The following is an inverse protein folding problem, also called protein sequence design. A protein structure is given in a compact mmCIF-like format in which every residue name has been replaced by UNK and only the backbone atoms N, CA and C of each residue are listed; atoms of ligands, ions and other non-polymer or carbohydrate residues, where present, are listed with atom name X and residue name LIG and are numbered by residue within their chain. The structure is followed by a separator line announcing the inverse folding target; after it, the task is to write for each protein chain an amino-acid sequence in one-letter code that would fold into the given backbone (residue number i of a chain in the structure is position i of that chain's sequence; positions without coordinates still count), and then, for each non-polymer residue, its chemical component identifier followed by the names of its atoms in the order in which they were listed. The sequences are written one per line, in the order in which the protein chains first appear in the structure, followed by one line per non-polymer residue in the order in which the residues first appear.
data_IF_895924581773
#
_entry.id   IF_895924581773
#
_cell.length_a   1.000
_cell.length_b   1.000
_cell.length_c   1.000
_cell.angle_alpha   90.00
_cell.angle_beta   90.00
_cell.angle_gamma   90.00
#
_symmetry.space_group_name_H-M   'P 1'
#
loop_
_entity.id
_entity.type
_entity.pdbx_description
1 polymer ?
#
# COMPACT_ATOMS: atom_id res chain seq x y z
N UNK A 1 8.92 13.87 9.51
CA UNK A 1 7.65 12.99 9.17
C UNK A 1 7.94 12.61 8.12
N UNK A 2 7.83 13.19 6.48
CA UNK A 2 8.23 12.48 5.57
C UNK A 2 8.98 11.49 5.04
N UNK A 3 10.36 11.81 5.58
CA UNK A 3 11.30 11.52 5.27
C UNK A 3 11.28 10.07 6.01
N UNK A 4 10.92 10.00 7.42
CA UNK A 4 10.76 8.82 8.14
C UNK A 4 9.48 7.33 7.19
N UNK A 5 8.31 8.09 7.13
CA UNK A 5 7.53 7.63 6.36
C UNK A 5 8.46 6.62 4.94
N UNK A 6 9.01 7.44 4.22
CA UNK A 6 9.87 7.02 2.67
C UNK A 6 11.05 5.96 3.56
N UNK A 7 11.36 6.24 4.90
CA UNK A 7 12.54 5.27 4.89
C UNK A 7 12.16 3.63 5.37
N UNK A 8 10.95 4.11 5.79
CA UNK A 8 9.61 2.99 6.57
C UNK A 8 9.41 2.06 5.39
N UNK A 9 8.74 2.99 4.10
CA UNK A 9 8.46 2.33 2.89
C UNK A 9 9.11 1.33 2.54
N UNK A 10 10.60 2.03 2.16
CA UNK A 10 11.90 1.43 1.68
C UNK A 10 12.37 0.04 2.33
N UNK A 11 12.21 0.18 3.91
CA UNK A 11 12.09 -1.18 4.65
C UNK A 11 11.08 -2.22 4.57
N UNK A 12 9.52 -1.82 3.87
CA UNK A 12 8.56 -2.88 3.49
C UNK A 12 8.96 -3.16 2.45
N UNK A 13 9.72 -2.58 1.29
CA UNK A 13 9.51 -2.88 0.01
C UNK A 13 10.52 -3.89 -0.09
N UNK A 14 12.18 -3.93 0.70
CA UNK A 14 13.01 -4.48 0.86
C UNK A 14 12.71 -5.74 2.10
N UNK A 15 11.72 -5.35 2.57
CA UNK A 15 11.60 -6.78 3.38
C UNK A 15 12.12 -6.98 4.69
N UNK A 16 13.08 -5.73 4.79
CA UNK A 16 13.19 -5.17 5.96
C UNK A 16 12.31 -5.22 7.56
N UNK A 17 11.09 -5.24 7.60
CA UNK A 17 10.20 -5.48 8.12
C UNK A 17 9.33 -5.99 9.30
N UNK A 18 9.92 -6.88 10.01
CA UNK A 18 10.09 -8.04 10.63
C UNK A 18 8.44 -8.34 10.76
N UNK A 19 7.47 -9.53 10.08
CA UNK A 19 6.05 -9.67 9.79
C UNK A 19 5.51 -9.53 11.29
N UNK A 20 6.07 -9.91 12.76
CA UNK A 20 5.51 -9.35 13.58
C UNK A 20 5.25 -8.61 13.87
N UNK A 21 5.91 -6.94 13.76
CA UNK A 21 5.11 -5.51 13.43
C UNK A 21 4.37 -5.77 12.20
N UNK A 22 3.70 -6.29 11.91
CA UNK A 22 3.15 -6.37 10.65
C UNK A 22 1.21 -6.77 11.24
N UNK A 23 1.40 -7.34 12.18
CA UNK A 23 -0.05 -8.03 13.04
C UNK A 23 -0.86 -6.72 12.79
N UNK A 24 -1.75 -7.51 12.02
CA UNK A 24 -3.58 -6.26 12.54
C UNK A 24 -4.28 -7.39 13.50
N UNK A 25 -4.45 -6.83 14.08
CA UNK A 25 -6.11 -7.18 15.14
C UNK A 25 -7.00 -6.81 14.28
N UNK A 26 -8.17 -7.70 14.07
CA UNK A 26 -9.36 -7.53 13.73
C UNK A 26 -10.57 -8.30 14.82
N UNK A 27 -11.40 -7.49 15.32
CA UNK A 27 -12.96 -8.12 15.98
C UNK A 27 -13.64 -8.45 14.63
N UNK A 28 -14.00 -9.88 14.64
CA UNK A 28 -15.15 -10.20 14.31
C UNK A 28 -16.39 -10.01 14.81
N UNK A 29 -17.68 -10.38 14.19
CA UNK A 29 -18.82 -10.36 14.16
C UNK A 29 -19.79 -10.67 14.10
N UNK A 30 -19.01 -11.31 13.07
CA UNK A 30 -19.87 -12.52 12.54
C UNK A 30 -19.13 -13.78 11.81
N UNK A 31 -19.79 -15.10 12.25
CA UNK A 31 -18.99 -16.62 11.44
C UNK A 31 -18.69 -16.75 10.11
N UNK A 32 -17.83 -17.40 9.86
CA UNK A 32 -16.83 -17.61 8.68
C UNK A 32 -18.04 -17.66 7.84
N UNK A 33 -19.17 -18.71 7.81
CA UNK A 33 -20.09 -18.71 7.36
C UNK A 33 -21.29 -17.65 6.70
N UNK A 34 -21.16 -16.83 7.62
CA UNK A 34 -22.12 -16.22 6.95
C UNK A 34 -21.33 -14.40 6.40
N UNK A 35 -19.95 -14.90 5.87
CA UNK A 35 -19.52 -13.51 5.45
C UNK A 35 -19.39 -13.91 3.68
N UNK A 36 -20.20 -12.97 2.87
CA UNK A 36 -20.29 -13.13 1.93
C UNK A 36 -19.27 -12.37 0.89
N UNK A 37 -18.26 -11.26 1.00
CA UNK A 37 -17.53 -11.33 0.78
C UNK A 37 -16.10 -11.70 0.88
N UNK A 38 -14.99 -12.28 0.26
CA UNK A 38 -14.14 -12.62 0.48
C UNK A 38 -12.77 -11.71 0.97
N UNK A 39 -13.01 -10.88 1.83
CA UNK A 39 -12.00 -9.78 2.18
C UNK A 39 -11.02 -10.40 3.12
N UNK A 40 -9.85 -9.39 3.68
CA UNK A 40 -8.88 -10.33 4.23
C UNK A 40 -9.24 -10.74 6.12
N UNK A 41 -10.21 -10.09 6.35
CA UNK A 41 -10.48 -10.89 7.45
C UNK A 41 -11.70 -12.20 7.57
N UNK A 42 -11.73 -12.52 6.37
CA UNK A 42 -12.75 -13.60 5.92
C UNK A 42 -11.24 -14.53 5.72
N UNK A 43 -10.25 -14.31 4.79
CA UNK A 43 -9.07 -15.12 4.55
C UNK A 43 -8.51 -15.64 6.17
N UNK A 44 -8.37 -14.62 6.96
CA UNK A 44 -8.29 -14.69 8.53
C UNK A 44 -8.98 -16.05 8.92
N UNK A 45 -9.66 -15.66 8.97
CA UNK A 45 -11.03 -16.91 9.79
C UNK A 45 -11.37 -17.95 9.10
N UNK A 46 -10.66 -18.00 7.84
CA UNK A 46 -10.81 -19.38 7.22
C UNK A 46 -9.54 -20.01 7.41
N UNK A 47 -8.15 -19.43 7.25
CA UNK A 47 -6.65 -20.10 7.73
C UNK A 47 -7.04 -20.52 9.08
N UNK A 48 -7.65 -19.79 10.35
CA UNK A 48 -7.68 -20.26 11.12
C UNK A 48 -8.32 -21.46 11.42
N UNK A 49 -9.72 -21.60 10.93
CA UNK A 49 -10.21 -22.75 11.00
C UNK A 49 -9.60 -24.09 10.16
N UNK A 50 -9.02 -23.72 9.31
CA UNK A 50 -7.92 -24.73 8.64
C UNK A 50 -6.81 -24.85 9.22
N UNK A 51 -6.65 -24.76 10.04
CA UNK A 51 -5.40 -24.84 11.93
C UNK A 51 -6.12 -25.67 12.51
N UNK A 52 -7.64 -25.72 12.58
CA UNK A 52 -8.37 -26.26 13.68
C UNK A 52 -8.56 -25.09 14.76
N UNK A 53 -8.55 -24.13 14.27
CA UNK A 53 -9.38 -22.94 15.91
C UNK A 53 -10.64 -21.88 15.13
N UNK A 54 -11.08 -21.99 16.11
CA UNK A 54 -12.13 -21.41 15.86
C UNK A 54 -12.36 -20.44 16.55
N UNK A 55 -12.57 -19.09 15.66
CA UNK A 55 -12.81 -17.93 16.34
C UNK A 55 -14.68 -17.43 16.19
N UNK A 56 -15.02 -17.01 17.39
CA UNK A 56 -16.26 -17.42 17.48
C UNK A 56 -16.25 -15.28 17.24
N UNK A 57 -17.79 -15.29 16.99
CA UNK A 57 -18.45 -13.87 17.13
C UNK A 57 -18.37 -12.97 18.04
N UNK A 58 -17.90 -11.92 17.87
CA UNK A 58 -17.21 -10.87 19.14
C UNK A 58 -15.44 -11.50 19.51
N UNK A 59 -15.08 -12.31 18.98
CA UNK A 59 -13.79 -12.72 19.39
C UNK A 59 -12.78 -12.04 18.17
N UNK A 60 -11.52 -12.12 18.41
CA UNK A 60 -10.14 -11.39 17.56
C UNK A 60 -9.48 -11.96 16.99
N UNK A 61 -9.61 -11.71 15.65
CA UNK A 61 -8.36 -12.34 14.88
C UNK A 61 -6.67 -11.92 14.64
N UNK A 62 -6.01 -12.11 14.74
CA UNK A 62 -4.33 -12.01 14.60
C UNK A 62 -4.14 -12.38 13.33
N UNK A 63 -3.38 -11.58 12.13
CA UNK A 63 -3.17 -11.78 11.11
C UNK A 63 -2.25 -10.88 10.62
N UNK A 64 -1.05 -11.25 9.70
CA UNK A 64 -0.28 -10.08 8.74
C UNK A 64 -0.73 -10.58 7.26
N UNK A 65 -0.84 -9.63 6.41
CA UNK A 65 -0.86 -8.90 5.42
C UNK A 65 0.36 -9.76 4.31
N UNK A 66 0.15 -10.75 3.50
CA UNK A 66 1.44 -11.07 2.84
C UNK A 66 1.20 -11.39 1.02
N UNK A 67 -0.02 -11.29 0.56
CA UNK A 67 -0.28 -10.76 -0.71
C UNK A 67 -1.99 -10.55 -0.56
N UNK A 68 -2.22 -9.07 -0.91
CA UNK A 68 -3.55 -8.25 -0.82
C UNK A 68 -4.07 -9.24 -1.94
N UNK A 69 -3.64 -9.54 -3.44
CA UNK A 69 -4.12 -9.90 -4.71
C UNK A 69 -4.04 -10.68 -4.87
N UNK A 70 -3.89 -12.09 -4.42
CA UNK A 70 -4.00 -13.34 -4.57
C UNK A 70 -4.87 -13.94 -4.78
N UNK A 71 -5.60 -14.69 -5.60
CA UNK A 71 -6.98 -15.39 -5.84
C UNK A 71 -7.15 -16.48 -4.35
N UNK A 72 -6.18 -16.51 -4.13
CA UNK A 72 -6.59 -18.30 -3.16
C UNK A 72 -6.38 -17.05 -1.76
N UNK A 73 -7.85 -17.02 -0.99
CA UNK A 73 -7.59 -16.67 0.33
C UNK A 73 -6.89 -17.20 1.20
N UNK A 74 -6.73 -18.09 1.57
CA UNK A 74 -5.43 -18.62 2.33
C UNK A 74 -3.80 -18.78 2.27
N UNK A 75 -3.70 -17.89 0.81
CA UNK A 75 -2.51 -17.43 0.41
C UNK A 75 -2.35 -16.03 0.89
N UNK A 76 -3.52 -15.10 0.94
CA UNK A 76 -3.30 -13.50 1.35
C UNK A 76 -2.88 -13.28 2.69
N UNK A 77 -3.02 -14.26 3.60
CA UNK A 77 -2.93 -13.69 5.07
C UNK A 77 -1.84 -15.00 5.51
N UNK A 78 -1.33 -14.17 6.51
CA UNK A 78 -0.70 -15.59 7.78
C UNK A 78 -1.47 -14.98 9.41
N UNK A 79 -1.41 -16.02 10.11
CA UNK A 79 -1.78 -15.74 11.75
C UNK A 79 -0.51 -15.61 12.03
N UNK A 80 -0.79 -14.31 12.91
CA UNK A 80 0.11 -14.00 14.24
C UNK A 80 1.12 -15.48 14.97
N UNK A 81 0.39 -16.58 15.38
CA UNK A 81 1.07 -17.95 15.65
C UNK A 81 1.91 -18.03 14.82
N UNK A 82 1.20 -18.03 13.25
CA UNK A 82 2.23 -19.03 12.50
C UNK A 82 3.50 -17.95 12.37
N UNK A 83 3.42 -17.17 12.31
CA UNK A 83 4.60 -16.37 12.24
C UNK A 83 5.60 -16.02 13.33
N UNK A 84 4.85 -16.40 14.46
CA UNK A 84 5.84 -16.34 16.04
C UNK A 84 6.87 -18.34 15.75
N UNK A 85 6.14 -18.96 14.91
CA UNK A 85 6.72 -20.36 14.82
C UNK A 85 8.07 -20.53 13.57
N UNK A 86 7.45 -19.88 12.56
CA UNK A 86 8.22 -19.97 11.01
C UNK A 86 9.46 -19.40 10.96
N UNK A 87 10.34 -19.97 9.97
CA UNK A 87 11.59 -19.34 10.02
C UNK A 87 11.34 -19.28 8.69
N UNK A 88 9.96 -18.94 7.66
CA UNK A 88 10.45 -18.46 6.53
C UNK A 88 10.40 -17.12 5.94
N UNK A 89 11.12 -17.12 4.97
CA UNK A 89 11.15 -16.27 3.82
C UNK A 89 9.95 -15.78 3.42
N UNK A 90 8.84 -15.22 4.42
CA UNK A 90 8.13 -14.41 4.03
C UNK A 90 8.14 -12.67 3.95
N UNK A 91 7.37 -11.99 3.21
CA UNK A 91 7.58 -10.91 3.07
C UNK A 91 5.76 -10.39 3.68
N UNK A 92 5.82 -8.72 4.23
CA UNK A 92 4.58 -8.42 4.17
C UNK A 92 4.11 -7.70 3.06
N UNK A 93 2.42 -7.69 2.74
CA UNK A 93 2.50 -7.34 1.51
C UNK A 93 2.64 -5.50 1.65
N UNK A 94 3.06 -4.99 0.65
CA UNK A 94 3.77 -3.94 0.07
C UNK A 94 2.86 -3.01 -0.08
N UNK A 95 2.10 -3.27 -0.77
CA UNK A 95 0.96 -2.21 -1.39
C UNK A 95 0.01 -2.11 -0.13
N UNK A 96 -0.55 -3.22 0.31
CA UNK A 96 -1.47 -3.02 1.87
C UNK A 96 -0.86 -2.27 2.97
N UNK A 97 0.39 -2.34 3.32
CA UNK A 97 0.61 -2.05 4.66
C UNK A 97 1.21 0.01 4.12
N UNK A 98 2.01 0.04 2.57
CA UNK A 98 2.37 1.22 1.98
C UNK A 98 0.96 2.10 2.41
N UNK A 99 -0.34 1.81 2.16
CA UNK A 99 -1.52 2.42 1.45
C UNK A 99 -2.31 2.83 3.33
N UNK A 100 -1.58 1.57 4.38
CA UNK A 100 -1.69 2.06 5.63
C UNK A 100 -1.17 3.06 5.96
N UNK A 101 0.46 3.13 5.71
CA UNK A 101 1.32 4.08 6.71
C UNK A 101 0.89 5.63 5.72
N UNK A 102 0.50 5.78 4.28
CA UNK A 102 -0.36 7.14 3.79
C UNK A 102 -1.10 7.50 4.59
N UNK A 103 -2.32 6.76 4.64
CA UNK A 103 -3.58 7.24 5.96
C UNK A 103 -2.95 7.42 6.66
N UNK A 104 -2.06 6.53 7.26
CA UNK A 104 -2.06 7.36 8.86
C UNK A 104 -1.00 8.51 9.08
N UNK A 105 -0.16 9.20 8.11
CA UNK A 105 0.85 10.31 8.12
C UNK A 105 -0.26 11.20 7.49
N UNK A 106 -1.39 10.90 6.74
CA UNK A 106 -2.31 11.99 6.11
C UNK A 106 -3.57 12.28 7.03
N UNK A 107 -3.62 11.41 7.84
CA UNK A 107 -4.34 11.87 9.34
C UNK A 107 -3.91 12.91 10.01
N UNK A 108 -2.47 12.73 10.18
CA UNK A 108 -1.66 13.94 11.24
C UNK A 108 -1.62 14.88 10.35
N UNK A 109 -1.30 14.85 9.14
CA UNK A 109 -0.67 16.32 8.72
C UNK A 109 -2.07 17.14 7.65
N UNK A 110 -3.08 16.26 7.07
CA UNK A 110 -4.45 17.01 6.57
C UNK A 110 -5.12 18.24 7.62
N UNK A 111 -5.09 18.70 8.88
CA UNK A 111 -4.93 19.55 9.72
C UNK A 111 -4.00 21.08 9.00
N UNK A 112 -3.44 20.28 8.31
CA UNK A 112 -2.20 21.55 8.33
C UNK A 112 -2.16 21.83 6.86
N UNK A 113 -3.29 21.63 5.93
CA UNK A 113 -3.54 21.63 4.87
C UNK A 113 -2.92 20.52 3.52
N UNK A 114 -2.30 19.35 3.89
CA UNK A 114 -1.53 18.50 3.35
C UNK A 114 -2.92 17.72 2.38
N UNK A 115 -2.44 17.28 0.73
CA UNK A 115 -3.35 16.51 0.30
C UNK A 115 -2.32 15.17 -0.11
N UNK A 116 -2.89 14.27 -0.45
CA UNK A 116 -2.76 12.77 -0.56
C UNK A 116 -1.54 13.08 -1.82
N UNK A 117 -2.07 13.69 -2.94
CA UNK A 117 -0.73 13.71 -3.94
C UNK A 117 0.48 14.87 -3.54
N UNK A 118 -0.01 15.62 -2.57
CA UNK A 118 1.46 16.19 -1.97
C UNK A 118 2.13 14.96 -0.71
N UNK A 119 1.62 14.48 -0.64
CA UNK A 119 2.44 13.07 0.30
C UNK A 119 3.06 12.02 -0.83
N UNK A 120 2.67 12.52 -1.86
CA UNK A 120 3.11 11.11 -3.02
C UNK A 120 3.93 11.49 -3.67
N UNK A 121 4.27 13.02 -4.00
CA UNK A 121 4.75 14.00 -4.61
C UNK A 121 6.04 14.57 -3.79
N UNK A 122 6.18 13.79 -2.98
CA UNK A 122 7.33 14.47 -2.11
C UNK A 122 7.34 15.62 -0.92
N UNK A 123 5.70 16.54 -1.02
CA UNK A 123 6.07 17.65 -0.42
C UNK A 123 5.73 18.98 -1.53
N UNK A 124 5.87 18.04 -2.72
CA UNK A 124 6.04 19.31 -4.06
C UNK A 124 4.50 19.65 -4.76
N UNK A 125 3.92 20.20 -4.75
CA UNK A 125 2.64 21.00 -4.88
C UNK A 125 2.79 21.22 -6.92
N UNK A 126 2.09 20.44 -7.49
CA UNK A 126 2.08 21.10 -9.21
C UNK A 126 1.65 22.32 -8.71
N UNK A 127 2.73 23.54 -9.94
CA UNK A 127 2.20 24.81 -9.79
C UNK A 127 1.02 25.29 -11.04
N UNK A 128 0.27 25.83 -10.79
CA UNK A 128 -0.28 25.91 -11.69
C UNK A 128 0.13 26.62 -13.19
N UNK A 129 1.30 27.32 -13.20
CA UNK A 129 2.15 27.64 -13.94
C UNK A 129 2.71 26.50 -14.66
N UNK A 130 3.08 25.11 -14.23
CA UNK A 130 3.69 23.89 -14.61
C UNK A 130 2.67 23.82 -15.91
N UNK A 131 1.13 23.57 -15.64
CA UNK A 131 0.21 23.00 -16.46
C UNK A 131 0.01 24.79 -17.55
N UNK A 132 0.47 25.98 -17.52
CA UNK A 132 0.53 27.00 -18.70
C UNK A 132 1.31 26.65 -19.56
N UNK A 133 2.27 26.36 -19.25
CA UNK A 133 3.41 25.54 -20.76
C UNK A 133 2.97 24.46 -21.42
N UNK A 134 2.00 24.63 -22.32
CA UNK A 134 2.53 23.76 -23.71
C UNK A 134 3.57 23.23 -24.20
N UNK A 135 4.40 22.86 -24.59
CA UNK A 135 5.93 22.44 -24.69
C UNK A 135 5.99 23.20 -26.12
N UNK A 136 6.48 24.38 -26.01
CA UNK A 136 7.42 25.41 -26.83
C UNK A 136 8.06 24.51 -27.47
N UNK A 137 8.32 23.44 -28.24
CA UNK A 137 9.22 23.15 -29.34
C UNK A 137 8.65 22.96 -30.64
N UNK A 138 9.01 24.22 -30.90
CA UNK A 138 8.53 24.85 -32.39
C UNK A 138 9.89 24.03 -33.24
N UNK A 139 9.32 22.55 -34.08
CA UNK A 139 10.43 22.13 -34.64
C UNK A 139 10.40 23.30 -36.21
N UNK A 140 12.11 23.39 -36.48
CA UNK A 140 12.19 24.29 -37.09
C UNK A 140 11.35 24.34 -38.16
N UNK A 141 10.72 25.22 -38.90
CA UNK A 141 10.60 26.05 -40.48
C UNK A 141 11.76 26.49 -40.78
N UNK A 142 12.89 25.60 -41.46
CA UNK A 142 14.09 26.91 -41.88
C UNK A 142 13.26 27.07 -43.68
N UNK A 143 13.35 28.89 -43.94
CA UNK A 143 12.78 28.98 -44.86
C UNK A 143 14.07 28.91 -46.09
N UNK A 144 13.66 28.34 -47.16
CA UNK A 144 14.73 28.67 -48.20
C UNK A 144 13.91 30.14 -48.92
N UNK A 145 15.35 30.76 -49.18
CA UNK A 145 15.37 32.01 -50.00
C UNK A 145 16.87 32.57 -50.67
N UNK A 146 16.64 32.19 -52.05
CA UNK A 146 17.69 32.00 -52.59
C UNK A 146 18.08 33.81 -53.50
N UNK A 147 18.89 33.45 -53.82
CA UNK A 147 20.08 34.39 -55.19
C UNK A 147 20.56 35.63 -54.71
N UNK A 148 21.73 35.29 -55.02
CA UNK A 148 22.50 36.35 -56.05
C UNK A 148 23.46 37.08 -55.44
N UNK A 149 24.98 37.42 -55.27
CA UNK A 149 25.60 37.98 -57.05
C UNK A 149 27.21 38.05 -55.83
N UNK A 150 28.18 37.04 -57.29
CA UNK A 150 29.19 37.83 -57.89
C UNK A 150 29.28 36.68 -59.20
#
# INVERSE_FOLDING_TARGET
VLNHLRSELRRLDTGDVPLVDLVITRRTTQDLANYRVKNLTYAALMRAHERGYVVPPGGKVRYTVVDKSSTEPLQRVRLAEEIETSKGSLFGCKIHYGELAERAIWALLAPFGWTTERLRQDGRQPSLLEFTHPDAEGSGHQPMDELSTD
#
